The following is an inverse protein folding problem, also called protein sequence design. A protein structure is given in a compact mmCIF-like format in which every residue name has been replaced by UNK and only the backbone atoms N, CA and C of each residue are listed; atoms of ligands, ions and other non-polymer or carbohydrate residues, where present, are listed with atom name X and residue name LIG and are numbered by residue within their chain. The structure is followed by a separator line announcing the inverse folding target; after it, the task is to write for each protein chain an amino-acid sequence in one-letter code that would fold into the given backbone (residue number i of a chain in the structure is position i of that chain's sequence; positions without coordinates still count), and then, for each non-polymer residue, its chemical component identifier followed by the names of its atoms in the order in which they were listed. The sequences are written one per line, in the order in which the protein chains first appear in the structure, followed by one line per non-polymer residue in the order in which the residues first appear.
data_IF_832249684050
#
_entry.id   IF_832249684050
#
_cell.length_a   1.000
_cell.length_b   1.000
_cell.length_c   1.000
_cell.angle_alpha   90.00
_cell.angle_beta   90.00
_cell.angle_gamma   90.00
#
_symmetry.space_group_name_H-M   'P 1'
#
loop_
_entity.id
_entity.type
_entity.pdbx_description
1 polymer ?
#
# COMPACT_ATOMS: atom_id res chain seq x y z
N UNK A 1 25.34 -2.90 31.69
CA UNK A 1 24.90 -3.03 30.51
C UNK A 1 25.68 -1.76 29.71
N UNK A 2 26.28 -1.89 28.45
CA UNK A 2 27.62 -1.39 27.67
C UNK A 2 26.66 -0.87 26.64
N UNK A 3 27.04 0.43 26.22
CA UNK A 3 26.34 0.80 25.05
C UNK A 3 25.65 0.22 23.59
N UNK A 4 26.64 -0.80 23.16
CA UNK A 4 26.27 -1.95 22.47
C UNK A 4 25.55 -3.09 23.14
N UNK A 5 25.10 -3.29 24.24
CA UNK A 5 23.86 -4.03 24.64
C UNK A 5 22.99 -3.40 24.62
N UNK A 6 22.75 -2.31 24.65
CA UNK A 6 21.50 -0.80 24.62
C UNK A 6 21.66 -0.94 23.02
N UNK A 7 22.07 -0.78 22.34
CA UNK A 7 22.05 -0.61 21.17
C UNK A 7 21.46 -2.21 19.96
N UNK A 8 21.63 -2.88 20.54
CA UNK A 8 21.15 -4.07 20.12
C UNK A 8 19.86 -4.67 20.32
N UNK A 9 19.36 -4.48 21.90
CA UNK A 9 18.28 -4.39 22.46
C UNK A 9 17.60 -3.26 21.62
N UNK A 10 17.29 -2.15 21.40
CA UNK A 10 16.60 -1.31 20.76
C UNK A 10 16.07 -1.47 18.91
N UNK A 11 17.31 -2.17 18.55
CA UNK A 11 17.27 -2.67 16.73
C UNK A 11 16.41 -4.06 16.91
N UNK A 12 16.69 -4.75 17.90
CA UNK A 12 15.84 -5.81 17.91
C UNK A 12 13.78 -5.66 18.31
N UNK A 13 14.15 -4.50 19.02
CA UNK A 13 12.92 -4.25 19.42
C UNK A 13 11.71 -3.43 18.54
N UNK A 14 13.02 -2.68 17.50
CA UNK A 14 12.48 -2.16 16.00
C UNK A 14 11.93 -3.10 14.94
N UNK A 15 12.70 -4.25 14.99
CA UNK A 15 12.62 -5.43 14.07
C UNK A 15 11.53 -5.93 14.38
N UNK A 16 11.12 -6.29 15.26
CA UNK A 16 10.07 -6.76 15.86
C UNK A 16 8.92 -6.13 15.62
N UNK A 17 9.28 -4.92 16.24
CA UNK A 17 7.74 -4.19 15.84
C UNK A 17 7.19 -3.85 14.28
N UNK A 18 8.47 -3.76 13.51
CA UNK A 18 8.31 -3.25 12.23
C UNK A 18 7.77 -4.94 11.66
N UNK A 19 8.03 -5.97 11.96
CA UNK A 19 7.00 -7.18 11.09
C UNK A 19 5.64 -7.17 11.88
N UNK A 20 5.61 -6.44 13.41
CA UNK A 20 4.36 -6.62 13.97
C UNK A 20 3.32 -5.80 13.13
N UNK A 21 3.85 -4.57 12.52
CA UNK A 21 3.27 -3.97 11.68
C UNK A 21 2.62 -4.26 10.26
N UNK A 22 3.61 -4.73 9.75
CA UNK A 22 3.93 -5.14 8.55
C UNK A 22 2.97 -6.56 8.11
N UNK A 23 3.00 -7.65 9.41
CA UNK A 23 2.18 -8.94 9.22
C UNK A 23 0.68 -8.37 7.86
N UNK A 24 -0.17 -9.68 7.33
CA UNK A 24 -1.35 -9.54 7.10
C UNK A 24 -2.46 -8.92 7.56
N UNK A 25 -2.71 -9.21 8.64
CA UNK A 25 -3.51 -8.56 9.50
C UNK A 25 -2.82 -7.51 10.53
N UNK A 26 -2.07 -7.10 10.21
CA UNK A 26 -1.08 -5.89 11.01
C UNK A 26 -1.97 -4.29 10.59
N UNK A 27 -1.47 -3.34 11.92
CA UNK A 27 -2.19 -2.38 11.59
C UNK A 27 -1.94 -1.23 10.33
N UNK A 28 -0.63 -1.81 9.65
CA UNK A 28 -0.26 -0.84 8.47
C UNK A 28 -1.28 -1.91 6.98
N UNK A 29 -1.63 -2.82 7.16
CA UNK A 29 -2.50 -3.09 6.30
C UNK A 29 -4.01 -2.83 6.27
N UNK A 30 -4.72 -2.01 7.46
CA UNK A 30 -5.47 -0.94 7.31
C UNK A 30 -4.74 0.12 6.78
N UNK A 31 -3.95 0.65 6.15
CA UNK A 31 -2.86 2.11 5.74
C UNK A 31 -3.39 1.38 4.45
N UNK A 32 -3.62 2.25 3.98
CA UNK A 32 -4.37 1.87 2.19
C UNK A 32 -5.48 1.22 2.00
N UNK A 33 -6.28 0.28 2.71
CA UNK A 33 -7.44 -0.24 2.79
C UNK A 33 -8.36 0.90 2.05
N UNK A 34 -8.64 0.72 0.53
CA UNK A 34 -9.60 1.37 0.35
C UNK A 34 -10.75 0.75 -0.74
N UNK A 35 -12.40 0.73 -0.23
CA UNK A 35 -13.30 0.40 -0.28
C UNK A 35 -13.81 0.35 -1.89
N UNK A 36 -13.65 -0.50 -2.80
CA UNK A 36 -14.01 -0.30 -4.34
C UNK A 36 -15.33 0.01 -4.22
N UNK A 37 -15.89 1.09 -5.47
CA UNK A 37 -17.31 1.11 -6.06
C UNK A 37 -17.25 0.45 -6.92
N UNK A 38 -18.80 -0.11 -6.95
CA UNK A 38 -18.96 -0.47 -8.67
C UNK A 38 -19.10 0.18 -9.24
N UNK A 39 -18.16 -0.31 -10.89
CA UNK A 39 -17.82 0.55 -11.66
C UNK A 39 -16.14 1.05 -11.64
N UNK A 40 -15.91 2.34 -12.08
CA UNK A 40 -14.83 2.46 -12.54
C UNK A 40 -13.72 3.73 -11.04
N UNK A 41 -13.08 2.68 -10.39
CA UNK A 41 -11.98 3.94 -9.56
C UNK A 41 -10.96 4.04 -9.59
N UNK A 42 -10.69 5.60 -9.88
CA UNK A 42 -9.32 5.73 -10.45
C UNK A 42 -8.96 5.63 -9.52
N UNK A 43 -6.86 5.38 -9.87
CA UNK A 43 -6.21 5.45 -9.13
C UNK A 43 -5.02 6.18 -9.57
N UNK A 44 -3.76 7.10 -8.42
CA UNK A 44 -3.40 8.12 -8.74
C UNK A 44 -3.13 8.90 -7.86
N UNK A 45 -2.26 9.77 -7.65
CA UNK A 45 -2.13 11.04 -6.74
C UNK A 45 -2.68 12.33 -7.31
N UNK A 46 -3.54 12.29 -8.21
CA UNK A 46 -4.46 13.10 -8.30
C UNK A 46 -5.42 13.31 -7.42
N UNK A 47 -5.43 14.41 -6.76
CA UNK A 47 -7.13 14.57 -5.42
C UNK A 47 -8.28 14.29 -6.13
N UNK A 48 -8.53 13.68 -7.27
CA UNK A 48 -9.41 13.34 -7.76
C UNK A 48 -9.90 11.90 -7.95
N UNK A 49 -8.57 11.14 -7.54
CA UNK A 49 -8.53 9.59 -7.49
C UNK A 49 -9.31 8.84 -6.25
N UNK A 50 -10.08 8.45 -6.56
CA UNK A 50 -10.99 7.27 -5.61
C UNK A 50 -9.99 6.46 -4.85
N UNK A 51 -9.03 6.35 -5.50
CA UNK A 51 -7.68 5.37 -4.64
C UNK A 51 -6.51 5.97 -4.44
N UNK A 52 -6.27 7.54 -3.74
CA UNK A 52 -5.14 8.17 -4.01
C UNK A 52 -3.87 7.53 -3.84
N UNK A 53 -2.81 7.86 -4.15
CA UNK A 53 -1.55 7.55 -4.31
C UNK A 53 -0.79 8.74 -3.34
N UNK A 54 0.66 8.71 -3.05
CA UNK A 54 1.52 9.65 -2.85
C UNK A 54 1.87 10.34 -3.58
N UNK A 55 2.38 11.59 -3.45
CA UNK A 55 2.34 12.80 -4.32
C UNK A 55 4.05 12.25 -5.37
N UNK A 56 4.84 11.07 -5.53
CA UNK A 56 5.73 10.58 -5.80
C UNK A 56 5.16 9.54 -6.75
N UNK A 57 3.96 9.15 -6.02
CA UNK A 57 3.10 8.27 -7.62
C UNK A 57 3.06 9.05 -8.96
N UNK A 58 2.10 7.98 -9.92
CA UNK A 58 1.74 9.02 -10.95
C UNK A 58 0.45 9.67 -10.74
N UNK A 59 0.56 11.03 -11.45
CA UNK A 59 -0.92 11.60 -11.15
C UNK A 59 -2.52 10.41 -11.68
N UNK A 60 -2.19 10.09 -12.99
CA UNK A 60 -2.76 8.87 -13.19
C UNK A 60 -2.21 7.67 -13.26
N UNK A 61 -2.71 7.06 -12.62
CA UNK A 61 -1.72 5.13 -12.51
C UNK A 61 -2.47 4.40 -12.99
N UNK A 62 -4.11 4.27 -13.01
CA UNK A 62 -5.29 3.09 -13.72
C UNK A 62 -6.22 3.36 -13.19
N UNK A 63 -6.79 2.11 -13.29
CA UNK A 63 -8.09 1.87 -12.61
C UNK A 63 -8.45 0.27 -12.19
N UNK A 64 -9.32 0.25 -11.08
CA UNK A 64 -10.24 -1.02 -10.91
C UNK A 64 -11.31 -0.97 -11.42
N UNK A 65 -12.04 -1.66 -12.26
CA UNK A 65 -13.12 -2.03 -12.53
C UNK A 65 -13.82 -3.25 -11.78
N UNK A 66 -14.38 -2.95 -11.25
CA UNK A 66 -15.05 -3.80 -10.36
C UNK A 66 -17.08 -3.66 -10.27
N UNK A 67 -17.61 -5.26 -11.24
CA UNK A 67 -18.31 -5.45 -11.65
C UNK A 67 -19.82 -5.95 -10.16
N UNK A 68 -18.93 -6.28 -9.01
CA UNK A 68 -19.71 -6.62 -7.90
C UNK A 68 -19.20 -8.12 -7.31
N UNK A 69 -18.81 -8.91 -8.25
CA UNK A 69 -17.98 -10.03 -7.81
C UNK A 69 -16.01 -10.44 -8.52
N UNK A 70 -16.31 -9.40 -9.78
CA UNK A 70 -14.76 -9.44 -10.30
C UNK A 70 -14.11 -8.24 -10.16
N UNK A 71 -12.98 -7.90 -9.81
CA UNK A 71 -12.11 -6.72 -9.95
C UNK A 71 -11.02 -6.58 -11.38
N UNK A 72 -10.77 -6.28 -12.30
CA UNK A 72 -9.86 -6.03 -13.12
C UNK A 72 -9.17 -4.82 -12.88
N UNK A 73 -7.98 -4.86 -12.73
CA UNK A 73 -6.99 -3.86 -12.41
C UNK A 73 -6.65 -3.20 -14.56
N UNK A 74 -6.61 -2.21 -14.59
CA UNK A 74 -6.29 -1.75 -15.87
C UNK A 74 -4.86 -0.77 -15.80
N UNK A 75 -4.02 -0.80 -16.28
CA UNK A 75 -2.95 0.11 -16.04
C UNK A 75 -3.01 1.01 -16.88
N UNK A 76 -2.03 2.61 -16.61
CA UNK A 76 -2.21 3.46 -17.66
C UNK A 76 -0.69 4.00 -17.64
N UNK A 77 -0.60 3.16 -16.56
CA UNK A 77 1.34 4.27 -16.53
C UNK A 77 2.24 3.19 -16.98
N UNK A 78 3.44 4.08 -18.00
CA UNK A 78 4.49 3.40 -18.25
C UNK A 78 5.28 2.93 -16.78
N UNK A 79 5.06 2.48 -15.82
CA UNK A 79 5.69 2.17 -14.44
C UNK A 79 5.72 0.67 -14.72
N UNK A 80 6.86 0.02 -13.81
CA UNK A 80 6.68 -1.31 -13.58
C UNK A 80 5.55 -1.49 -12.29
N UNK A 81 4.94 -2.31 -12.39
CA UNK A 81 3.83 -2.88 -11.65
C UNK A 81 3.68 -4.50 -11.71
N UNK A 82 3.93 -4.91 -10.17
CA UNK A 82 3.61 -6.18 -9.72
C UNK A 82 2.59 -6.58 -9.42
N UNK A 83 1.87 -7.88 -9.82
CA UNK A 83 0.90 -8.47 -8.72
C UNK A 83 1.09 -9.93 -8.58
N UNK A 84 1.31 -9.52 -6.86
CA UNK A 84 1.52 -10.91 -6.04
C UNK A 84 3.42 -11.52 -6.45
N UNK A 85 3.82 -10.21 -6.38
CA UNK A 85 5.70 -9.86 -6.68
C UNK A 85 6.00 -10.30 -8.23
#
# INVERSE_FOLDING_TARGET
MTDDDYIQSITKWREEVDQNLRRENGWLALAGLFWLRKGINLIGSSPESDILLPAHAPTRFGTFEFDGDIVTLNIESNFPVEVNG
#
